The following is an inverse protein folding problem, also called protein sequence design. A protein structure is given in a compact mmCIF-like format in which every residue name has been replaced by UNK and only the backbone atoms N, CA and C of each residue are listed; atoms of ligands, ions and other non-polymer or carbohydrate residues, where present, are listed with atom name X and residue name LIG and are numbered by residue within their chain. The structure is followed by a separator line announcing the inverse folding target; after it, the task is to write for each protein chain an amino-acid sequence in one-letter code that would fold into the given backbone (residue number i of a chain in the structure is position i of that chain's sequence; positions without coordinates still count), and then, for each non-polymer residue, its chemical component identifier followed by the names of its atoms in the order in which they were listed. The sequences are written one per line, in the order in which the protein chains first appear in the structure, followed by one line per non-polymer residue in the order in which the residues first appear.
data_IF_813997472229
#
_entry.id   IF_813997472229
#
_cell.length_a   1.000
_cell.length_b   1.000
_cell.length_c   1.000
_cell.angle_alpha   90.00
_cell.angle_beta   90.00
_cell.angle_gamma   90.00
#
_symmetry.space_group_name_H-M   'P 1'
#
loop_
_entity.id
_entity.type
_entity.pdbx_description
1 polymer ?
#
# COMPACT_ATOMS: atom_id res chain seq x y z
N UNK A 1 10.92 1.69 6.76
CA UNK A 1 11.10 2.72 5.61
C UNK A 1 12.21 3.35 5.46
N UNK A 2 12.12 4.69 6.46
CA UNK A 2 13.02 5.84 6.61
C UNK A 2 14.59 5.27 7.83
N UNK A 3 14.66 4.28 8.20
CA UNK A 3 15.97 3.44 8.82
C UNK A 3 16.15 3.01 7.80
N UNK A 4 15.68 2.14 6.69
CA UNK A 4 16.04 1.49 5.25
C UNK A 4 16.89 2.48 4.80
N UNK A 5 16.20 3.44 4.34
CA UNK A 5 16.81 4.19 3.64
C UNK A 5 17.64 4.93 3.94
N UNK A 6 18.08 5.23 5.77
CA UNK A 6 19.32 4.99 6.25
C UNK A 6 20.38 4.53 6.46
N UNK A 7 20.17 3.27 6.58
CA UNK A 7 21.28 1.99 6.47
C UNK A 7 21.57 1.76 5.05
N UNK A 8 20.49 2.11 3.80
CA UNK A 8 21.09 2.32 2.38
C UNK A 8 21.90 3.18 2.31
N UNK A 9 21.87 4.29 3.00
CA UNK A 9 22.43 5.34 2.79
C UNK A 9 24.22 5.23 3.66
N UNK A 10 24.03 4.32 4.35
CA UNK A 10 25.40 4.33 5.40
C UNK A 10 26.00 3.34 4.78
N UNK A 11 25.44 2.24 4.30
CA UNK A 11 25.96 1.17 3.29
C UNK A 11 26.92 1.76 2.08
N UNK A 12 26.29 2.68 1.87
CA UNK A 12 26.59 3.41 0.41
C UNK A 12 27.91 4.31 0.56
N UNK A 13 27.67 4.95 1.82
CA UNK A 13 29.23 5.13 1.98
C UNK A 13 30.26 4.44 2.37
N UNK A 14 29.96 3.20 2.70
CA UNK A 14 31.20 2.51 2.38
C UNK A 14 31.21 1.64 1.41
N UNK A 15 30.81 1.31 1.12
CA UNK A 15 30.71 0.28 -0.33
C UNK A 15 31.54 1.08 -1.21
N UNK A 16 32.14 0.95 -2.33
CA UNK A 16 33.02 1.44 -3.64
C UNK A 16 32.11 1.33 -4.70
N UNK A 17 30.80 1.86 -4.51
CA UNK A 17 29.83 1.83 -5.32
C UNK A 17 29.58 2.67 -6.65
N UNK A 18 30.20 3.21 -7.24
CA UNK A 18 30.36 4.24 -8.25
C UNK A 18 29.47 5.43 -7.40
N UNK A 19 30.40 6.19 -7.30
CA UNK A 19 30.84 7.59 -6.38
C UNK A 19 29.96 8.46 -6.90
N UNK A 20 28.97 8.53 -7.61
CA UNK A 20 27.69 9.33 -8.18
C UNK A 20 26.56 9.40 -7.04
N UNK A 21 26.73 10.49 -5.69
CA UNK A 21 25.10 10.71 -5.42
C UNK A 21 24.25 11.52 -6.70
N UNK A 22 24.20 11.98 -7.50
CA UNK A 22 23.22 12.40 -8.25
C UNK A 22 23.92 11.98 -9.88
N UNK A 23 22.99 11.37 -10.19
CA UNK A 23 22.54 11.20 -11.41
C UNK A 23 21.08 11.41 -12.49
N UNK A 24 20.95 11.78 -13.30
CA UNK A 24 19.91 11.93 -14.20
C UNK A 24 19.19 10.82 -15.17
N UNK A 25 20.30 9.70 -15.29
CA UNK A 25 20.20 8.51 -16.11
C UNK A 25 18.75 7.83 -15.63
N UNK A 26 18.08 8.06 -14.31
CA UNK A 26 16.66 7.15 -14.14
C UNK A 26 15.75 7.75 -15.37
N UNK A 27 15.88 9.70 -15.18
CA UNK A 27 14.74 9.38 -16.22
C UNK A 27 14.55 9.81 -17.44
N UNK A 28 15.92 9.11 -17.79
CA UNK A 28 16.39 9.29 -19.73
C UNK A 28 16.54 7.96 -19.71
N UNK A 29 15.97 6.93 -19.77
CA UNK A 29 16.36 5.99 -20.65
C UNK A 29 16.11 5.31 -21.89
N UNK A 30 16.75 5.18 -22.83
CA UNK A 30 16.88 5.12 -24.10
C UNK A 30 15.90 3.81 -24.73
N UNK A 31 15.54 3.01 -23.52
CA UNK A 31 14.70 2.15 -23.65
C UNK A 31 13.29 2.16 -23.47
N UNK A 32 12.79 2.67 -22.91
CA UNK A 32 11.44 3.18 -21.99
C UNK A 32 10.56 2.81 -23.34
N UNK A 33 9.94 1.40 -23.19
CA UNK A 33 9.18 1.37 -23.91
C UNK A 33 7.50 1.62 -22.96
N UNK A 34 6.89 1.89 -24.06
CA UNK A 34 5.31 2.50 -23.44
C UNK A 34 4.45 1.31 -22.62
N UNK A 35 4.67 0.27 -23.35
CA UNK A 35 3.76 -1.06 -22.69
C UNK A 35 3.86 -1.86 -21.38
N UNK A 36 5.40 -1.98 -21.55
CA UNK A 36 5.54 -1.96 -19.77
C UNK A 36 5.87 -0.75 -18.55
N UNK A 37 5.95 0.41 -18.82
CA UNK A 37 6.05 1.70 -18.62
C UNK A 37 4.41 1.50 -17.76
N UNK A 38 3.43 1.52 -18.69
CA UNK A 38 2.25 1.62 -18.41
C UNK A 38 1.49 0.24 -17.10
N UNK A 39 1.86 -1.13 -17.60
CA UNK A 39 1.71 -2.33 -16.75
C UNK A 39 2.51 -1.99 -15.43
N UNK A 40 3.94 -1.13 -15.19
CA UNK A 40 4.32 -1.26 -14.10
C UNK A 40 3.82 0.01 -13.38
N UNK A 41 3.37 0.90 -14.01
CA UNK A 41 1.98 2.14 -13.65
C UNK A 41 0.94 1.49 -12.42
N UNK A 42 0.52 0.73 -13.52
CA UNK A 42 -0.63 -0.04 -13.02
C UNK A 42 -0.44 -0.90 -11.63
N UNK A 43 0.75 -1.38 -11.69
CA UNK A 43 1.23 -2.15 -10.42
C UNK A 43 1.59 -1.13 -9.08
N UNK A 44 1.78 0.37 -9.14
CA UNK A 44 2.24 1.12 -8.40
C UNK A 44 1.24 1.79 -8.19
N UNK A 45 -0.25 1.52 -8.66
CA UNK A 45 -1.67 2.39 -8.01
C UNK A 45 -1.93 1.84 -7.12
N UNK A 46 -1.23 0.39 -7.38
CA UNK A 46 -1.65 -0.35 -5.70
C UNK A 46 -1.24 -0.10 -3.98
N UNK A 47 0.14 0.54 -4.28
CA UNK A 47 0.79 1.09 -3.92
C UNK A 47 0.43 2.20 -3.02
N UNK A 48 -0.36 3.21 -3.68
CA UNK A 48 -1.18 4.34 -3.14
C UNK A 48 -2.45 4.28 -2.79
N UNK A 49 -3.09 2.85 -2.64
CA UNK A 49 -4.47 2.43 -2.48
C UNK A 49 -4.38 2.26 -0.89
N UNK A 50 -5.84 2.87 -0.43
CA UNK A 50 -5.81 3.16 1.06
C UNK A 50 -6.00 4.54 1.56
N UNK A 51 -5.64 5.56 1.04
CA UNK A 51 -5.20 6.82 1.88
C UNK A 51 -7.16 7.31 1.78
N UNK A 52 -8.00 6.69 1.00
CA UNK A 52 -9.21 6.91 1.17
C UNK A 52 -10.06 6.55 2.63
N UNK A 53 -9.08 5.15 3.13
CA UNK A 53 -9.57 4.45 4.55
C UNK A 53 -9.25 5.44 5.93
N UNK A 54 -8.95 6.82 5.61
CA UNK A 54 -8.71 7.83 6.32
C UNK A 54 -10.62 8.58 6.58
N UNK A 55 -10.70 8.76 5.38
CA UNK A 55 -12.32 9.23 5.75
C UNK A 55 -13.18 8.18 6.09
N UNK A 56 -13.32 6.87 6.20
CA UNK A 56 -13.74 6.05 7.06
C UNK A 56 -14.03 5.94 8.36
N UNK A 57 -12.96 7.04 9.15
CA UNK A 57 -12.66 6.76 10.16
C UNK A 57 -12.96 8.48 10.95
N UNK A 58 -14.04 9.21 10.09
CA UNK A 58 -14.15 10.54 9.92
C UNK A 58 -14.79 10.81 11.13
N UNK A 59 -15.55 9.97 11.46
CA UNK A 59 -16.58 9.95 11.98
C UNK A 59 -16.35 9.79 13.90
N UNK A 60 -15.04 9.44 13.95
CA UNK A 60 -14.25 9.62 15.19
C UNK A 60 -13.15 10.40 15.73
N UNK A 61 -12.89 11.65 14.55
CA UNK A 61 -12.33 12.51 14.20
C UNK A 61 -12.88 13.60 14.85
N UNK A 62 -11.70 14.32 16.06
CA UNK A 62 -12.51 15.38 16.55
C UNK A 62 -12.61 16.51 16.18
N UNK A 63 -11.55 16.90 14.79
CA UNK A 63 -11.60 18.08 13.69
C UNK A 63 -11.88 17.31 12.57
N UNK A 64 -12.32 16.81 11.90
CA UNK A 64 -12.61 15.85 10.80
C UNK A 64 -12.66 16.69 9.84
N UNK A 65 -13.52 18.22 9.51
CA UNK A 65 -13.38 18.73 8.57
C UNK A 65 -11.94 19.44 8.29
N UNK A 66 -11.02 19.89 9.23
CA UNK A 66 -10.06 20.13 8.51
C UNK A 66 -9.10 19.49 8.15
N UNK A 67 -8.76 18.49 9.69
CA UNK A 67 -8.23 17.73 9.38
C UNK A 67 -7.85 16.41 8.07
N UNK A 68 -8.52 16.02 7.88
CA UNK A 68 -9.15 14.69 6.59
C UNK A 68 -8.68 15.43 5.36
N UNK A 69 -9.18 16.42 4.77
CA UNK A 69 -8.61 16.82 3.51
C UNK A 69 -7.63 17.08 3.86
N UNK A 70 -6.51 17.31 4.91
CA UNK A 70 -4.92 17.73 4.65
C UNK A 70 -4.29 16.13 4.96
N UNK A 71 -5.18 15.32 5.83
CA UNK A 71 -4.20 13.89 6.04
C UNK A 71 -4.98 13.13 4.53
N UNK A 72 -5.55 13.34 3.40
CA UNK A 72 -5.70 12.70 2.21
C UNK A 72 -4.48 12.96 1.20
N UNK A 73 -4.40 14.79 1.34
CA UNK A 73 -3.27 15.16 0.56
C UNK A 73 -1.96 14.70 0.88
N UNK A 74 -1.48 14.49 2.11
CA UNK A 74 -0.17 14.68 2.45
C UNK A 74 0.00 13.22 2.60
N UNK A 75 -0.77 12.44 3.23
CA UNK A 75 -0.36 10.97 2.94
C UNK A 75 0.22 10.30 1.53
N UNK A 76 -0.30 10.71 0.29
CA UNK A 76 0.37 9.92 -0.55
C UNK A 76 1.31 10.95 -0.89
N UNK A 77 1.45 12.24 -0.76
CA UNK A 77 2.52 13.22 -1.04
C UNK A 77 3.75 12.63 -0.35
N UNK A 78 3.77 12.18 1.05
CA UNK A 78 4.76 12.11 2.22
C UNK A 78 5.22 10.43 1.18
N UNK A 79 4.55 9.76 1.16
CA UNK A 79 4.16 8.24 1.09
C UNK A 79 5.13 8.22 -0.72
N UNK A 80 4.36 8.99 -1.65
CA UNK A 80 5.30 9.20 -3.07
C UNK A 80 6.61 9.85 -2.95
N UNK A 81 6.86 10.97 -2.05
CA UNK A 81 8.85 11.24 -1.72
C UNK A 81 9.38 9.67 -1.42
N UNK A 82 8.68 9.12 -0.38
CA UNK A 82 9.34 7.95 0.04
C UNK A 82 9.91 6.77 -0.86
N UNK A 83 8.90 6.50 -1.92
CA UNK A 83 8.86 5.76 -3.08
C UNK A 83 10.09 6.33 -4.23
N UNK A 84 10.07 7.55 -4.26
CA UNK A 84 10.51 8.22 -4.99
C UNK A 84 12.07 8.33 -4.54
N UNK A 85 12.60 8.38 -3.60
CA UNK A 85 13.59 8.33 -2.38
C UNK A 85 14.87 6.51 -3.10
N UNK A 86 13.41 6.09 -2.48
CA UNK A 86 13.76 4.74 -2.59
C UNK A 86 14.32 3.76 -3.82
N UNK A 87 13.35 4.54 -4.80
CA UNK A 87 13.32 3.76 -6.06
C UNK A 87 14.36 4.73 -6.65
N UNK A 88 15.04 5.97 -6.72
CA UNK A 88 16.66 6.43 -6.78
C UNK A 88 17.45 5.49 -6.05
N UNK A 89 17.39 5.60 -4.90
CA UNK A 89 18.61 4.94 -4.47
C UNK A 89 19.00 3.71 -4.33
N UNK A 90 18.05 2.64 -4.99
CA UNK A 90 17.97 1.82 -4.91
C UNK A 90 18.19 1.30 -6.32
N UNK A 91 18.08 1.76 -7.37
CA UNK A 91 17.80 0.98 -9.17
C UNK A 91 19.20 2.13 -9.48
N UNK A 92 19.68 3.09 -9.14
CA UNK A 92 21.27 3.81 -9.44
C UNK A 92 22.41 2.94 -8.93
N UNK A 93 22.27 2.70 -7.60
CA UNK A 93 23.84 2.74 -6.51
C UNK A 93 24.03 1.34 -6.23
N UNK A 94 23.11 0.45 -6.65
CA UNK A 94 23.35 -1.25 -5.77
C UNK A 94 23.34 -2.05 -6.99
N UNK A 95 22.48 -1.79 -7.74
CA UNK A 95 22.13 -2.75 -9.55
C UNK A 95 21.69 -2.02 -10.47
N UNK A 96 22.56 -1.74 -11.50
CA UNK A 96 22.66 -1.41 -12.45
C UNK A 96 21.73 -2.89 -13.76
N UNK A 97 22.33 -3.46 -13.19
CA UNK A 97 21.83 -4.94 -13.84
C UNK A 97 20.97 -5.55 -13.05
N UNK A 98 19.41 -6.05 -13.47
CA UNK A 98 18.29 -6.57 -13.48
C UNK A 98 18.59 -8.31 -13.33
N UNK A 99 19.56 -8.60 -13.73
CA UNK A 99 19.45 -9.79 -14.49
C UNK A 99 19.88 -11.11 -13.56
N UNK A 100 20.48 -10.41 -12.24
CA UNK A 100 21.21 -11.38 -11.13
C UNK A 100 19.70 -11.60 -9.84
N UNK A 101 18.36 -10.99 -10.68
CA UNK A 101 17.39 -11.57 -9.41
C UNK A 101 16.45 -12.38 -10.02
N UNK A 102 16.84 -13.83 -9.15
CA UNK A 102 16.14 -15.04 -9.58
C UNK A 102 14.67 -15.34 -8.98
N UNK A 103 14.44 -14.08 -8.17
CA UNK A 103 12.59 -13.86 -8.10
C UNK A 103 12.37 -12.71 -8.30
N UNK A 104 12.03 -11.71 -9.23
CA UNK A 104 11.25 -10.10 -9.10
C UNK A 104 10.04 -10.16 -8.25
N UNK A 105 9.52 -11.59 -7.22
CA UNK A 105 8.29 -10.82 -6.61
C UNK A 105 9.04 -11.19 -5.31
N UNK A 106 10.01 -11.24 -4.86
CA UNK A 106 10.99 -11.31 -3.50
C UNK A 106 12.13 -10.60 -3.54
N UNK A 107 12.08 -9.29 -4.15
CA UNK A 107 13.50 -8.02 -4.43
C UNK A 107 13.70 -7.70 -2.92
N UNK A 108 12.65 -7.53 -1.85
CA UNK A 108 12.97 -6.55 -0.78
C UNK A 108 13.44 -7.66 0.22
N UNK A 109 13.37 -8.85 0.49
CA UNK A 109 14.25 -9.74 1.30
C UNK A 109 15.69 -10.12 1.01
N UNK A 110 15.66 -10.36 -0.79
CA UNK A 110 17.22 -10.56 -1.75
C UNK A 110 17.99 -9.95 -1.06
N UNK A 111 17.58 -8.33 -1.42
CA UNK A 111 18.50 -6.94 -1.34
C UNK A 111 19.21 -7.02 -0.43
N UNK A 112 17.91 -7.43 0.87
CA UNK A 112 18.90 -7.20 2.10
C UNK A 112 19.45 -8.11 2.67
N UNK A 113 19.24 -9.41 2.52
CA UNK A 113 20.53 -10.50 2.75
C UNK A 113 21.87 -10.13 2.10
N UNK A 114 21.89 -9.69 1.18
CA UNK A 114 23.20 -8.67 0.33
C UNK A 114 23.67 -7.32 1.04
N UNK A 115 22.76 -6.51 1.62
CA UNK A 115 23.34 -5.39 1.94
C UNK A 115 23.29 -5.29 3.35
N UNK A 116 22.94 -5.89 4.43
CA UNK A 116 22.39 -5.70 5.60
C UNK A 116 22.98 -6.58 6.47
N UNK A 117 23.47 -7.82 5.83
CA UNK A 117 23.77 -9.09 6.63
C UNK A 117 22.62 -9.97 7.51
N UNK A 118 22.19 -11.08 7.49
CA UNK A 118 21.21 -11.75 8.04
C UNK A 118 20.52 -11.29 9.18
N UNK A 119 21.37 -10.85 10.11
CA UNK A 119 20.72 -10.20 11.41
C UNK A 119 19.41 -8.69 11.13
N UNK A 120 19.78 -8.08 10.08
CA UNK A 120 19.32 -6.80 10.15
C UNK A 120 18.34 -7.72 8.98
N UNK A 121 18.05 -8.51 8.00
CA UNK A 121 17.13 -8.94 6.92
C UNK A 121 15.77 -9.48 8.20
N UNK A 122 16.35 -10.16 9.16
CA UNK A 122 14.92 -11.28 9.84
C UNK A 122 14.72 -10.11 10.68
N UNK A 123 15.00 -8.80 11.20
CA UNK A 123 14.09 -8.08 12.02
C UNK A 123 13.51 -7.14 11.36
N UNK A 124 13.83 -6.88 10.16
CA UNK A 124 13.02 -6.27 9.09
C UNK A 124 11.76 -7.26 8.66
N UNK A 125 11.99 -8.31 7.87
CA UNK A 125 11.10 -9.19 7.70
C UNK A 125 10.03 -8.93 8.80
N UNK A 126 10.71 -9.32 10.14
CA UNK A 126 9.16 -9.38 11.19
C UNK A 126 8.68 -8.21 11.46
N UNK A 127 9.23 -7.03 11.26
CA UNK A 127 8.51 -5.60 10.72
C UNK A 127 7.22 -5.92 9.63
N UNK A 128 7.77 -6.39 8.49
CA UNK A 128 7.21 -6.47 7.23
C UNK A 128 5.69 -7.14 7.76
N UNK A 129 6.03 -8.31 8.23
CA UNK A 129 5.18 -9.04 8.66
C UNK A 129 3.95 -8.30 9.45
N UNK A 130 4.42 -7.83 10.87
CA UNK A 130 3.71 -7.18 11.95
C UNK A 130 2.93 -6.10 10.79
N UNK A 131 3.60 -5.46 9.79
CA UNK A 131 2.95 -4.14 8.73
C UNK A 131 2.00 -4.80 8.41
N UNK A 132 2.13 -5.64 7.56
CA UNK A 132 1.09 -6.53 6.64
C UNK A 132 -0.11 -6.79 7.18
N UNK A 133 0.21 -8.16 9.09
CA UNK A 133 -1.01 -7.92 9.30
C UNK A 133 -1.53 -6.97 9.97
N UNK A 134 -1.10 -5.30 10.53
CA UNK A 134 -1.86 -4.25 10.80
C UNK A 134 -2.93 -3.71 9.61
N UNK A 135 -2.47 -3.68 8.37
CA UNK A 135 -2.80 -3.20 7.18
C UNK A 135 -3.71 -4.07 6.81
N UNK A 136 -3.86 -5.41 6.96
CA UNK A 136 -5.31 -6.31 6.79
C UNK A 136 -6.27 -6.26 7.83
N UNK A 137 -5.79 -6.00 8.76
CA UNK A 137 -6.97 -5.67 9.94
C UNK A 137 -7.60 -4.03 10.26
N UNK A 138 -6.84 -3.17 9.86
CA UNK A 138 -7.03 -1.77 9.13
C UNK A 138 -8.50 -2.19 8.20
N UNK A 139 -7.69 -2.96 7.29
CA UNK A 139 -8.88 -3.08 5.63
C UNK A 139 -10.06 -3.57 6.18
N UNK A 140 -10.12 -4.72 7.07
CA UNK A 140 -11.02 -5.50 7.34
C UNK A 140 -11.77 -4.35 8.27
N UNK A 141 -11.73 -3.61 9.32
CA UNK A 141 -12.39 -2.87 9.89
C UNK A 141 -12.59 -1.83 9.31
N UNK A 142 -11.85 -1.04 8.36
CA UNK A 142 -12.88 -0.13 7.34
C UNK A 142 -13.46 -0.62 6.45
N UNK A 143 -13.97 -1.93 5.77
CA UNK A 143 -14.91 -2.37 4.79
C UNK A 143 -16.04 -2.66 5.96
N UNK A 144 -15.64 -3.09 7.38
CA UNK A 144 -16.97 -3.45 7.99
C UNK A 144 -18.07 -2.35 8.74
N UNK A 145 -16.99 -1.29 8.72
CA UNK A 145 -17.81 0.11 8.80
C UNK A 145 -18.33 0.60 7.96
N UNK A 146 -17.88 0.73 6.94
CA UNK A 146 -18.18 1.15 5.63
C UNK A 146 -20.11 0.31 5.09
N UNK A 147 -19.97 -0.80 5.59
CA UNK A 147 -21.00 -1.80 5.26
C UNK A 147 -22.17 -1.58 6.66
N UNK A 148 -21.70 -0.88 7.72
CA UNK A 148 -22.38 -0.71 8.58
C UNK A 148 -23.43 0.87 8.35
N UNK A 149 -22.35 1.77 8.10
CA UNK A 149 -22.72 2.93 7.41
C UNK A 149 -23.87 3.06 6.24
N UNK A 150 -23.43 2.12 5.50
CA UNK A 150 -24.56 1.74 4.34
C UNK A 150 -25.54 1.07 4.36
N UNK A 151 -25.41 0.13 5.77
CA UNK A 151 -26.75 -0.17 6.42
C UNK A 151 -27.64 0.76 7.06
N UNK A 152 -27.25 1.57 7.67
CA UNK A 152 -27.72 2.67 8.63
C UNK A 152 -28.40 4.10 7.55
N UNK A 153 -27.79 3.98 6.03
CA UNK A 153 -28.43 4.75 5.26
C UNK A 153 -29.66 4.35 4.57
N UNK A 154 -29.85 3.46 4.86
CA UNK A 154 -30.40 2.16 4.12
C UNK A 154 -30.25 1.91 2.67
N UNK A 155 -29.61 1.81 2.62
CA UNK A 155 -28.84 1.43 0.80
C UNK A 155 -28.81 -0.63 0.92
N UNK A 156 -28.71 -0.89 2.13
CA UNK A 156 -28.44 -2.20 2.33
C UNK A 156 -29.91 -2.37 3.39
N UNK A 157 -30.26 -3.88 3.28
CA UNK A 157 -31.65 -4.05 4.39
C UNK A 157 -30.98 -4.02 6.11
N UNK A 158 -31.78 -2.55 6.57
CA UNK A 158 -31.38 -1.72 7.79
C UNK A 158 -31.27 -3.51 9.02
N UNK A 159 -32.30 -4.17 8.54
CA UNK A 159 -32.08 -5.80 9.91
C UNK A 159 -30.96 -6.19 9.99
N UNK A 160 -30.52 -6.60 9.15
CA UNK A 160 -28.93 -6.99 9.20
C UNK A 160 -27.65 -6.37 9.10
N UNK A 161 -27.66 -5.35 8.34
CA UNK A 161 -26.19 -4.78 8.53
C UNK A 161 -25.99 -3.20 9.06
N UNK A 162 -27.50 -2.80 10.11
CA UNK A 162 -27.60 -1.66 10.76
C UNK A 162 -27.56 -2.30 12.43
N UNK A 163 -27.72 -3.60 12.46
CA UNK A 163 -27.79 -4.22 14.15
C UNK A 163 -26.35 -4.14 14.35
N UNK A 164 -26.21 -3.47 15.52
CA UNK A 164 -24.92 -3.56 16.44
C UNK A 164 -25.40 -4.18 17.24
N UNK A 165 -24.01 -5.23 17.96
CA UNK A 165 -24.05 -5.69 19.33
C UNK A 165 -23.97 -5.07 20.54
N UNK A 166 -25.20 -4.83 21.54
CA UNK A 166 -25.15 -3.79 22.65
C UNK A 166 -24.11 -3.94 23.45
N UNK A 167 -23.26 -4.76 23.09
CA UNK A 167 -22.17 -5.04 24.93
C UNK A 167 -20.71 -4.75 23.97
N UNK A 168 -20.56 -4.61 22.66
CA UNK A 168 -19.34 -4.32 21.84
C UNK A 168 -19.15 -3.25 21.17
N UNK A 169 -20.61 -2.55 20.75
CA UNK A 169 -21.02 -1.59 19.93
C UNK A 169 -20.42 -1.90 18.97
N UNK A 170 -19.91 -2.90 18.22
CA UNK A 170 -19.51 -3.68 16.73
C UNK A 170 -20.37 -4.07 15.73
N UNK A 171 -20.77 -4.08 14.38
CA UNK A 171 -21.45 -4.52 13.85
C UNK A 171 -20.87 -6.10 13.78
N UNK A 172 -21.22 -7.03 14.65
CA UNK A 172 -20.29 -8.44 14.46
C UNK A 172 -20.99 -9.01 13.07
N UNK A 173 -21.85 -9.15 12.84
CA UNK A 173 -22.46 -9.67 11.41
C UNK A 173 -21.79 -9.19 10.09
N UNK A 174 -21.69 -7.99 10.26
CA UNK A 174 -20.48 -7.05 9.13
C UNK A 174 -19.12 -7.41 9.35
N UNK A 175 -18.53 -8.00 10.30
CA UNK A 175 -16.81 -8.21 10.64
C UNK A 175 -17.01 -9.91 10.04
N UNK A 176 -18.30 -10.37 10.24
CA UNK A 176 -17.93 -12.42 10.07
C UNK A 176 -18.35 -11.73 8.91
N UNK A 177 -19.10 -11.73 8.14
CA UNK A 177 -19.22 -11.54 6.26
C UNK A 177 -18.08 -11.06 5.87
N UNK A 178 -17.50 -9.97 5.94
CA UNK A 178 -16.07 -9.68 5.60
C UNK A 178 -14.96 -10.74 5.84
N UNK A 179 -15.28 -11.55 7.18
CA UNK A 179 -13.98 -12.61 7.40
C UNK A 179 -14.27 -13.57 6.39
N UNK A 180 -15.49 -13.53 5.83
CA UNK A 180 -15.74 -15.26 5.31
C UNK A 180 -15.59 -14.99 4.23
N UNK A 181 -15.73 -13.66 3.66
CA UNK A 181 -15.16 -13.23 2.01
C UNK A 181 -13.42 -12.87 2.14
N UNK A 182 -12.93 -12.32 3.39
CA UNK A 182 -11.40 -12.48 3.39
C UNK A 182 -10.74 -14.20 3.23
N UNK A 183 -11.44 -15.14 3.47
CA UNK A 183 -11.15 -16.29 3.79
C UNK A 183 -11.37 -16.68 1.82
N UNK A 184 -11.87 -16.62 1.22
CA UNK A 184 -11.85 -17.04 -0.23
C UNK A 184 -10.81 -16.53 -1.22
N UNK A 185 -10.17 -15.44 -0.23
CA UNK A 185 -8.49 -15.26 -0.52
C UNK A 185 -7.54 -16.01 -0.71
N UNK A 186 -7.68 -17.49 0.01
CA UNK A 186 -7.02 -18.37 -0.05
C UNK A 186 -6.56 -19.00 -1.67
N UNK A 187 -7.56 -18.67 -2.13
CA UNK A 187 -7.62 -19.09 -3.78
C UNK A 187 -7.23 -18.15 -4.78
N UNK A 188 -7.09 -17.03 -4.51
CA UNK A 188 -6.38 -15.90 -4.99
C UNK A 188 -5.02 -15.99 -5.60
N UNK A 189 -4.48 -15.69 -6.41
CA UNK A 189 -2.99 -15.66 -7.05
C UNK A 189 -2.53 -14.66 -6.67
N UNK A 190 -1.51 -13.76 -6.17
CA UNK A 190 -1.17 -12.75 -5.88
C UNK A 190 -1.03 -11.27 -7.01
N UNK A 191 -0.77 -11.74 -8.12
CA UNK A 191 -1.02 -11.23 -9.59
C UNK A 191 -2.78 -11.11 -9.83
N UNK A 192 -3.34 -11.61 -9.66
CA UNK A 192 -5.20 -11.27 -9.75
C UNK A 192 -5.55 -10.53 -8.55
N UNK A 193 -4.87 -10.53 -7.41
CA UNK A 193 -5.74 -10.36 -5.92
C UNK A 193 -5.33 -8.46 -6.89
N UNK A 194 -4.11 -8.44 -7.23
CA UNK A 194 -3.44 -7.09 -6.83
C UNK A 194 -4.38 -6.37 -8.48
N UNK A 195 -4.69 -6.86 -9.56
CA UNK A 195 -5.02 -6.61 -10.60
C UNK A 195 -6.90 -6.23 -10.38
N UNK A 196 -7.58 -7.20 -9.34
CA UNK A 196 -9.24 -6.95 -8.92
C UNK A 196 -9.24 -5.43 -8.14
N UNK A 197 -8.28 -5.70 -7.00
CA UNK A 197 -8.42 -4.28 -6.03
C UNK A 197 -8.14 -3.52 -7.22
N UNK A 198 -6.88 -3.28 -7.85
CA UNK A 198 -6.26 -2.23 -8.75
C UNK A 198 -7.75 -1.52 -9.90
N UNK A 199 -8.44 -2.91 -10.31
CA UNK A 199 -9.44 -2.57 -11.30
C UNK A 199 -10.79 -1.54 -10.46
N UNK A 200 -11.43 -1.99 -9.38
CA UNK A 200 -12.18 -2.04 -8.70
C UNK A 200 -11.64 -0.34 -7.96
N UNK A 201 -10.36 0.21 -7.42
CA UNK A 201 -10.29 1.06 -6.79
C UNK A 201 -10.63 2.25 -7.86
N UNK A 202 -10.45 1.66 -9.39
CA UNK A 202 -10.35 2.89 -10.80
C UNK A 202 -11.61 3.43 -10.53
N UNK A 203 -12.21 2.62 -10.88
CA UNK A 203 -14.02 2.32 -10.97
C UNK A 203 -14.75 3.07 -9.78
N UNK A 204 -14.10 2.48 -8.74
CA UNK A 204 -15.03 3.80 -7.70
C UNK A 204 -14.35 5.11 -7.80
N UNK A 205 -13.36 5.81 -7.64
CA UNK A 205 -12.83 6.54 -7.95
C UNK A 205 -13.68 7.15 -9.36
N UNK A 206 -13.73 6.66 -10.45
CA UNK A 206 -14.49 7.26 -11.65
C UNK A 206 -15.79 7.75 -11.57
N UNK A 207 -16.52 6.54 -10.32
CA UNK A 207 -17.85 7.28 -9.90
C UNK A 207 -17.69 8.47 -9.20
N UNK A 208 -16.93 8.55 -7.90
CA UNK A 208 -16.46 9.52 -7.45
C UNK A 208 -16.61 10.64 -7.89
N UNK A 209 -15.81 10.70 -8.91
CA UNK A 209 -15.30 12.00 -9.87
C UNK A 209 -16.86 12.45 -10.61
N UNK A 210 -17.29 11.33 -11.06
CA UNK A 210 -18.35 11.44 -11.63
C UNK A 210 -19.68 12.22 -11.21
N UNK A 211 -19.96 11.63 -9.82
CA UNK A 211 -20.81 11.91 -9.07
C UNK A 211 -20.64 13.74 -8.41
N UNK A 212 -19.16 13.88 -8.62
CA UNK A 212 -19.09 15.79 -8.10
C UNK A 212 -19.36 16.13 -9.24
N UNK A 213 -19.91 15.82 -10.65
CA UNK A 213 -19.91 16.90 -11.90
C UNK A 213 -21.25 16.69 -11.68
#
# INVERSE_FOLDING_TARGET
MLVFLAVLIHELSKSEGSGQIWSWRPFTSEKAHLIPMITGETILCFSFLGFDGISSLSEETRNAEKVIPKAIFLTPLIGGLIFIGVSYFFLQLYFPDVSHFKKPDELQPEIMLYVARALFQSIILLFSYATVLASGMAAHTGVSRLMYVMGRDGVFPERFFGYVHPTWRTPAFNVILVGMLALTAIWFDMEIATALINFGALIAFTFVNLSVI
#
